data_IF_039483108794
#
_entry.id   IF_039483108794
#
_cell.length_a   1.000
_cell.length_b   1.000
_cell.length_c   1.000
_cell.angle_alpha   90.00
_cell.angle_beta   90.00
_cell.angle_gamma   90.00
#
_symmetry.space_group_name_H-M   'P 1'
#
loop_
_entity.id
_entity.type
_entity.pdbx_description
1 polymer ?
#
# COMPACT_ATOMS: atom_id res chain seq x y z
N UNK A 1 -18.57 18.97 5.13
CA UNK A 1 -18.48 17.72 4.91
C UNK A 1 -19.30 16.82 4.88
N UNK A 2 -19.26 16.63 3.70
CA UNK A 2 -20.63 15.82 3.46
C UNK A 2 -20.19 14.18 3.99
N UNK A 3 -21.17 13.79 5.52
CA UNK A 3 -21.67 13.08 5.99
C UNK A 3 -21.50 11.43 5.15
N UNK A 4 -20.88 10.47 5.55
CA UNK A 4 -21.59 9.22 4.76
C UNK A 4 -23.04 8.90 4.77
N UNK A 5 -23.51 8.51 4.16
CA UNK A 5 -25.33 8.29 3.67
C UNK A 5 -24.95 6.75 4.01
N UNK A 6 -26.01 5.89 4.42
CA UNK A 6 -26.49 5.41 4.73
C UNK A 6 -27.81 4.72 3.23
N UNK A 7 -27.62 4.12 2.35
CA UNK A 7 -28.62 3.82 1.68
C UNK A 7 -29.13 2.37 1.81
N UNK A 8 -30.65 2.03 1.55
CA UNK A 8 -30.97 0.23 1.30
C UNK A 8 -30.91 0.16 0.04
N UNK A 9 -30.37 -0.95 -0.44
CA UNK A 9 -30.44 -1.71 -1.59
C UNK A 9 -30.99 -2.93 -1.54
N UNK A 10 -32.62 -3.06 -1.66
CA UNK A 10 -33.06 -4.06 -1.32
C UNK A 10 -33.31 -4.20 0.25
N UNK A 11 -33.00 -5.47 0.77
CA UNK A 11 -33.12 -5.42 2.55
C UNK A 11 -31.51 -5.08 2.98
N UNK A 12 -30.51 -4.71 1.99
CA UNK A 12 -29.34 -4.78 2.60
C UNK A 12 -28.83 -3.25 2.82
N UNK A 13 -28.03 -3.05 3.97
CA UNK A 13 -28.02 -1.82 4.09
C UNK A 13 -26.42 -1.18 3.50
N UNK A 14 -26.23 -0.23 2.73
CA UNK A 14 -25.59 0.09 1.66
C UNK A 14 -24.57 1.23 2.21
N UNK A 15 -23.32 1.46 2.48
CA UNK A 15 -22.67 2.88 2.42
C UNK A 15 -22.20 3.93 1.27
N UNK A 16 -22.60 4.88 1.12
CA UNK A 16 -21.80 5.39 0.09
C UNK A 16 -21.18 6.35 0.43
N UNK A 17 -20.06 6.27 0.13
CA UNK A 17 -18.92 7.03 -0.17
C UNK A 17 -18.49 7.70 -1.37
N UNK A 18 -18.51 9.30 -1.54
CA UNK A 18 -17.48 9.77 -2.39
C UNK A 18 -16.77 9.21 -2.64
N UNK A 19 -16.10 9.15 -3.74
CA UNK A 19 -15.07 8.46 -5.06
C UNK A 19 -13.72 8.52 -3.96
N UNK A 20 -13.35 10.08 -3.70
CA UNK A 20 -12.04 10.40 -3.44
C UNK A 20 -12.00 9.74 -2.13
N UNK A 21 -12.93 9.26 -0.98
CA UNK A 21 -12.74 8.79 0.11
C UNK A 21 -12.95 7.48 0.19
N UNK A 22 -13.40 6.92 -1.29
CA UNK A 22 -13.00 5.05 -1.70
C UNK A 22 -11.44 4.89 -2.04
N UNK A 23 -10.99 5.57 -2.86
CA UNK A 23 -9.84 5.89 -3.28
C UNK A 23 -8.70 5.95 -1.88
N UNK A 24 -8.74 7.34 -1.31
CA UNK A 24 -8.06 6.77 0.25
C UNK A 24 -8.13 5.39 0.74
N UNK A 25 -9.24 4.67 1.04
CA UNK A 25 -9.92 3.32 1.61
C UNK A 25 -9.02 2.64 0.88
N UNK A 26 -8.67 2.52 -0.24
CA UNK A 26 -8.40 1.72 -0.77
C UNK A 26 -6.96 1.61 -1.03
N UNK A 27 -6.29 2.52 -1.23
CA UNK A 27 -4.85 2.49 -0.67
C UNK A 27 -4.53 2.86 0.41
N UNK A 28 -5.27 2.72 1.35
CA UNK A 28 -4.57 2.45 2.47
C UNK A 28 -4.66 0.82 2.95
N UNK A 29 -5.74 0.10 2.35
CA UNK A 29 -6.02 -1.39 2.27
C UNK A 29 -4.65 -2.05 1.60
N UNK A 30 -4.82 -1.61 0.78
CA UNK A 30 -3.49 -2.25 0.00
C UNK A 30 -1.85 -1.84 0.83
N UNK A 31 -1.84 -0.73 1.46
CA UNK A 31 -1.16 -0.94 1.77
C UNK A 31 -0.65 -1.80 3.62
N UNK A 32 -1.71 -2.05 3.60
CA UNK A 32 -1.84 -2.84 5.12
C UNK A 32 -1.46 -4.13 4.54
N UNK A 33 -2.26 -4.84 3.41
CA UNK A 33 -2.07 -5.77 2.83
C UNK A 33 -0.76 -6.09 2.53
N UNK A 34 0.02 -5.00 1.66
CA UNK A 34 1.08 -5.49 1.16
C UNK A 34 2.48 -5.48 2.40
N UNK A 35 2.36 -4.94 3.39
CA UNK A 35 2.49 -4.83 5.10
C UNK A 35 2.45 -6.37 5.59
N UNK A 36 1.16 -6.34 5.46
CA UNK A 36 0.85 -8.03 6.23
C UNK A 36 1.72 -9.10 5.57
N UNK A 37 1.82 -8.80 4.06
CA UNK A 37 2.64 -9.93 2.99
C UNK A 37 3.58 -10.01 3.53
N UNK A 38 4.16 -9.16 3.66
CA UNK A 38 5.90 -8.67 3.76
C UNK A 38 5.95 -8.88 5.81
N UNK A 39 5.32 -8.56 6.61
CA UNK A 39 5.45 -9.10 7.75
C UNK A 39 5.09 -10.80 8.39
N UNK A 40 4.27 -11.29 7.22
CA UNK A 40 4.24 -13.07 7.39
C UNK A 40 5.29 -13.69 6.95
N UNK A 41 5.70 -12.77 5.56
CA UNK A 41 7.04 -13.71 4.55
C UNK A 41 8.46 -13.77 5.57
N UNK A 42 8.56 -15.11 5.22
CA UNK A 42 9.71 -15.63 6.32
C UNK A 42 11.26 -14.99 4.83
N UNK A 43 11.15 -15.11 4.07
CA UNK A 43 11.97 -14.67 2.63
C UNK A 43 12.20 -12.90 3.08
N UNK A 44 11.27 -12.64 2.75
CA UNK A 44 10.85 -10.91 2.79
C UNK A 44 11.90 -10.71 4.07
N UNK A 45 11.60 -11.09 5.24
CA UNK A 45 12.13 -10.67 6.48
C UNK A 45 14.00 -11.18 6.39
N UNK A 46 14.11 -12.41 5.76
CA UNK A 46 15.61 -12.70 5.73
C UNK A 46 16.32 -12.07 4.58
N UNK A 47 15.71 -11.36 3.26
CA UNK A 47 16.34 -10.02 2.22
C UNK A 47 16.23 -8.86 2.91
N UNK A 48 15.67 -8.57 3.63
CA UNK A 48 15.97 -7.51 4.65
C UNK A 48 16.75 -6.73 5.07
N UNK A 49 16.94 -8.47 6.02
CA UNK A 49 17.86 -8.52 7.18
C UNK A 49 19.31 -8.84 6.57
N UNK A 50 19.82 -9.27 4.95
CA UNK A 50 21.27 -9.35 4.32
C UNK A 50 20.95 -8.52 3.66
N UNK A 51 20.06 -7.01 3.39
CA UNK A 51 20.35 -5.92 2.64
C UNK A 51 20.81 -4.83 3.58
N UNK A 52 19.92 -5.15 4.69
CA UNK A 52 20.66 -4.45 5.90
C UNK A 52 22.21 -4.21 6.29
N UNK A 53 22.21 -5.23 6.23
CA UNK A 53 23.85 -6.03 6.89
C UNK A 53 24.79 -5.53 5.47
N UNK A 54 24.29 -5.80 4.27
CA UNK A 54 24.77 -5.75 3.11
C UNK A 54 25.63 -3.77 3.64
N UNK A 55 25.25 -3.28 4.05
CA UNK A 55 25.42 -1.48 4.18
C UNK A 55 25.32 -0.86 2.71
N UNK A 56 24.88 -1.54 1.44
CA UNK A 56 24.99 -1.50 0.24
C UNK A 56 23.88 -0.11 -0.17
N UNK A 57 24.01 1.42 0.06
CA UNK A 57 23.23 1.95 -0.65
C UNK A 57 23.64 2.71 -1.58
N UNK A 58 22.37 2.51 -2.29
CA UNK A 58 22.27 3.02 -4.01
C UNK A 58 21.64 4.52 -4.00
N UNK A 59 22.40 5.41 -4.15
CA UNK A 59 21.85 6.52 -4.53
C UNK A 59 20.31 6.90 -5.54
N UNK A 60 19.34 7.84 -5.08
CA UNK A 60 18.40 7.80 -5.77
C UNK A 60 18.51 8.31 -7.06
N UNK A 61 19.45 8.87 -7.42
CA UNK A 61 20.34 9.05 -9.13
C UNK A 61 20.70 7.74 -9.82
N UNK A 62 21.78 7.33 -9.16
CA UNK A 62 22.08 5.78 -9.70
C UNK A 62 20.89 4.53 -10.13
N UNK A 63 20.00 4.70 -9.23
CA UNK A 63 19.00 3.81 -9.30
C UNK A 63 18.19 4.01 -10.51
N UNK A 64 17.36 5.58 -10.62
CA UNK A 64 16.94 5.88 -11.59
C UNK A 64 17.64 5.80 -13.09
N UNK A 65 19.18 6.23 -13.26
CA UNK A 65 19.39 5.79 -14.31
C UNK A 65 19.70 4.03 -14.88
N UNK A 66 19.60 3.32 -13.37
CA UNK A 66 19.10 1.94 -14.03
C UNK A 66 18.14 1.76 -14.09
N UNK A 67 16.82 2.15 -13.71
CA UNK A 67 15.57 1.96 -14.20
C UNK A 67 15.19 2.61 -15.42
N UNK A 68 15.97 3.42 -15.73
CA UNK A 68 15.84 4.28 -16.95
C UNK A 68 14.45 5.28 -17.20
N UNK A 69 14.48 5.79 -15.79
CA UNK A 69 13.52 7.41 -15.24
C UNK A 69 14.70 8.31 -15.49
N UNK A 70 15.44 8.38 -16.04
CA UNK A 70 16.38 9.64 -16.09
C UNK A 70 18.00 9.01 -17.10
#
# INVERSE_FOLDING_TARGET
MKKAQTFKLGKSPVVIFPVSAWELIRARVSMLEEHYQMSTSTTYKKDIALARASKKEVSAKDLYKKLGLT
#
